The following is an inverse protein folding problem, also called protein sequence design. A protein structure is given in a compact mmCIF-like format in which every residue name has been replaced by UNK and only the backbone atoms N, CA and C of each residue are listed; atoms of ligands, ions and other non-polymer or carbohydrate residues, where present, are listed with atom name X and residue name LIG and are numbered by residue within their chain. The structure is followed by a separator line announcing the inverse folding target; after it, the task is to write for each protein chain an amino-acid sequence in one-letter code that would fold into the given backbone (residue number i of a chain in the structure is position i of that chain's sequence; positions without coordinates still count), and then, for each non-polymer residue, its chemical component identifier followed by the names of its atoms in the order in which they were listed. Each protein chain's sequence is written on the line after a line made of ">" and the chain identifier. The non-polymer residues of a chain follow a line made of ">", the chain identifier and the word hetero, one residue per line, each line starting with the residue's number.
data_IF_627140032605
#
_entry.id   IF_627140032605
#
_cell.length_a   1.000
_cell.length_b   1.000
_cell.length_c   1.000
_cell.angle_alpha   90.00
_cell.angle_beta   90.00
_cell.angle_gamma   90.00
#
_symmetry.space_group_name_H-M   'P 1'
#
loop_
_entity.id
_entity.type
_entity.pdbx_description
1 polymer ?
#
# COMPACT_ATOMS: atom_id res chain seq x y z
N UNK A 1 -5.15 2.97 11.28
CA UNK A 1 -5.34 2.07 10.45
C UNK A 1 -5.74 2.55 9.23
N UNK A 2 -6.21 3.92 8.70
CA UNK A 2 -6.12 4.50 7.96
C UNK A 2 -4.91 5.10 7.45
N UNK A 3 -3.80 5.86 8.20
CA UNK A 3 -2.95 6.33 8.30
C UNK A 3 -1.51 5.47 7.67
N UNK A 4 -1.55 3.83 8.12
CA UNK A 4 -0.85 2.90 7.78
C UNK A 4 -1.24 2.50 6.13
N UNK A 5 -2.52 2.42 6.03
CA UNK A 5 -3.22 2.21 4.56
C UNK A 5 -2.33 3.00 3.81
N UNK A 6 -2.95 4.33 4.30
CA UNK A 6 -2.33 5.24 3.13
C UNK A 6 -1.11 5.18 2.74
N UNK A 7 0.12 5.65 3.54
CA UNK A 7 1.54 5.37 3.68
C UNK A 7 1.99 3.92 2.54
N UNK A 8 1.54 2.58 2.79
CA UNK A 8 1.72 1.49 1.77
C UNK A 8 1.10 2.26 0.77
N UNK A 9 0.31 2.60 0.47
CA UNK A 9 -0.66 2.90 -0.59
C UNK A 9 0.09 4.22 -1.75
N UNK A 10 0.66 4.86 -0.42
CA UNK A 10 2.18 5.70 -1.56
C UNK A 10 3.12 5.30 -1.58
N UNK A 11 3.78 4.70 -1.22
CA UNK A 11 4.79 3.92 -1.26
C UNK A 11 4.92 2.87 -2.85
N UNK A 12 3.19 2.19 -2.78
CA UNK A 12 3.01 2.06 -4.15
C UNK A 12 2.99 2.67 -5.04
N UNK A 13 2.58 3.73 -5.05
CA UNK A 13 2.73 5.00 -6.26
C UNK A 13 3.76 5.01 -6.71
N UNK A 14 4.75 5.55 -5.80
CA UNK A 14 6.37 6.03 -5.96
C UNK A 14 7.03 5.00 -6.54
N UNK A 15 6.73 3.70 -6.45
CA UNK A 15 7.29 2.61 -6.33
C UNK A 15 8.52 2.20 -5.63
N UNK A 16 8.43 2.79 -4.21
CA UNK A 16 9.37 2.70 -3.34
C UNK A 16 9.74 1.18 -3.30
N UNK A 17 8.63 0.73 -3.27
CA UNK A 17 8.41 -1.33 -3.29
C UNK A 17 8.36 -1.88 -5.16
N UNK A 18 9.48 -2.63 -4.49
CA UNK A 18 9.66 -3.03 -5.86
C UNK A 18 10.55 -4.35 -6.11
N UNK A 19 9.26 -5.05 -6.76
CA UNK A 19 9.57 -6.87 -6.26
C UNK A 19 9.40 -7.73 -5.86
N UNK A 20 10.02 -8.49 -5.17
CA UNK A 20 9.26 -8.93 -4.42
C UNK A 20 8.39 -8.42 -3.15
N UNK A 21 9.28 -7.61 -2.76
CA UNK A 21 8.79 -6.62 -1.64
C UNK A 21 7.26 -5.69 -2.18
N UNK A 22 7.31 -5.33 -3.71
CA UNK A 22 5.87 -5.01 -4.01
C UNK A 22 5.04 -6.11 -4.29
N UNK A 23 5.17 -7.55 -4.46
CA UNK A 23 4.45 -8.46 -4.48
C UNK A 23 3.78 -8.75 -3.09
N UNK A 24 4.67 -8.85 -1.77
CA UNK A 24 4.19 -9.04 -0.59
C UNK A 24 3.21 -8.06 -0.21
N UNK A 25 3.61 -6.83 -0.80
CA UNK A 25 2.55 -5.42 -0.23
C UNK A 25 1.19 -5.84 -0.65
N UNK A 26 1.31 -6.30 -2.25
CA UNK A 26 0.04 -6.61 -2.39
C UNK A 26 -1.00 -7.54 -2.15
N UNK A 27 -0.39 -8.69 -1.30
CA UNK A 27 -0.51 -9.73 -0.92
C UNK A 27 -1.17 -9.23 0.20
N UNK A 28 -0.63 -8.30 0.88
CA UNK A 28 -0.72 -8.33 2.28
C UNK A 28 -2.29 -7.04 2.47
N UNK A 29 -2.07 -6.45 1.54
CA UNK A 29 -3.59 -5.43 1.30
C UNK A 29 -4.47 -6.18 0.65
N UNK A 30 -4.62 -6.98 0.04
CA UNK A 30 -5.33 -8.26 -0.51
C UNK A 30 -5.85 -9.10 0.18
N UNK A 31 -5.37 -9.11 1.87
CA UNK A 31 -6.00 -9.58 2.77
C UNK A 31 -6.47 -8.85 4.13
N UNK A 32 -5.87 -7.46 4.03
CA UNK A 32 -6.53 -6.77 4.91
C UNK A 32 -7.95 -6.23 4.62
N UNK A 33 -8.48 -5.97 5.43
CA UNK A 33 -9.91 -5.16 5.83
C UNK A 33 -9.55 -3.86 6.21
N UNK A 34 -10.22 -2.74 4.67
CA UNK A 34 -9.64 -1.74 4.76
C UNK A 34 -10.50 -1.13 5.73
N UNK A 35 -9.74 0.39 6.76
CA UNK A 35 -10.58 0.91 7.38
C UNK A 35 -11.01 1.77 6.84
N UNK A 36 -10.52 2.58 5.62
CA UNK A 36 -11.04 3.51 4.37
C UNK A 36 -11.61 2.87 2.85
N UNK A 37 -13.10 2.94 2.28
CA UNK A 37 -13.33 2.72 1.38
C UNK A 37 -12.40 2.92 0.29
N UNK A 38 -12.32 4.58 0.54
CA UNK A 38 -10.93 5.09 -0.39
C UNK A 38 -9.94 4.53 -0.92
N UNK A 39 -9.40 3.87 0.35
CA UNK A 39 -8.43 2.88 0.31
C UNK A 39 -8.00 1.51 -0.24
N UNK A 40 -9.08 1.32 -0.39
CA UNK A 40 -9.66 -0.06 -1.27
C UNK A 40 -10.00 0.14 -2.29
N UNK A 41 -10.76 1.23 -2.72
CA UNK A 41 -10.91 1.45 -4.15
C UNK A 41 -9.64 1.89 -4.70
N UNK A 42 -8.51 2.50 -3.89
CA UNK A 42 -7.18 2.84 -4.71
C UNK A 42 -6.55 1.93 -4.99
N UNK A 43 -6.26 0.68 -3.72
CA UNK A 43 -5.85 -0.23 -3.92
C UNK A 43 -6.70 -1.42 -4.84
N UNK A 44 -7.76 -1.17 -5.32
CA UNK A 44 -8.55 -2.41 -6.65
C UNK A 44 -7.89 -1.28 -7.78
N UNK A 45 -7.88 -0.04 -8.15
CA UNK A 45 -7.04 0.22 -9.24
C UNK A 45 -6.07 0.12 -9.40
N UNK A 46 -5.35 0.57 -8.40
CA UNK A 46 -3.36 0.07 -8.52
C UNK A 46 -2.89 -1.42 -8.94
N UNK A 47 -4.07 -2.78 -8.24
CA UNK A 47 -4.20 -3.88 -8.54
C UNK A 47 -4.24 -4.24 -9.99
N UNK A 48 -4.62 -3.54 -10.74
CA UNK A 48 -4.90 -3.47 -12.34
C UNK A 48 -3.77 -3.09 -12.24
N UNK A 49 -2.88 -1.78 -12.30
CA UNK A 49 -1.68 -1.83 -12.37
C UNK A 49 -0.01 -1.92 -11.74
N UNK A 50 -0.58 -3.09 -11.23
CA UNK A 50 0.53 -3.86 -10.32
C UNK A 50 1.96 -4.17 -10.91
N UNK A 51 2.44 -4.46 -12.32
CA UNK A 51 3.29 -4.35 -13.04
C UNK A 51 4.03 -2.68 -13.87
N UNK A 52 2.82 -1.67 -13.92
CA UNK A 52 3.33 -0.70 -14.16
C UNK A 52 4.59 0.24 -12.76
N UNK A 53 5.38 0.65 -13.98
CA UNK A 53 6.21 1.84 -13.25
C UNK A 53 5.55 3.02 -12.58
N UNK A 54 6.37 3.75 -11.56
CA UNK A 54 5.46 4.92 -11.12
C UNK A 54 4.56 5.78 -11.96
N UNK A 55 5.65 6.15 -13.02
CA UNK A 55 4.92 7.30 -14.01
C UNK A 55 3.92 6.68 -14.47
N UNK A 56 4.04 5.33 -15.09
CA UNK A 56 2.38 4.84 -15.79
C UNK A 56 1.17 4.70 -14.87
N UNK A 57 1.76 4.45 -13.31
CA UNK A 57 0.99 4.67 -12.30
C UNK A 57 -0.04 5.63 -12.45
N UNK A 58 0.98 6.64 -12.06
CA UNK A 58 0.67 8.61 -11.80
C UNK A 58 -0.15 8.99 -13.24
N UNK A 59 -0.27 8.33 -14.41
CA UNK A 59 -0.55 8.92 -15.35
C UNK A 59 -2.35 7.74 -15.52
N UNK A 60 -2.01 6.91 -15.35
CA UNK A 60 -3.60 5.46 -15.13
C UNK A 60 -4.19 5.34 -14.50
N UNK A 61 -3.60 6.02 -12.68
CA UNK A 61 -4.64 5.38 -11.79
C UNK A 61 -5.73 6.55 -11.92
N UNK A 62 -6.46 7.72 -12.38
CA UNK A 62 -7.36 8.50 -12.62
C UNK A 62 -7.98 7.71 -13.19
N UNK A 63 -7.38 7.53 -14.92
CA UNK A 63 -8.47 6.69 -15.98
C UNK A 63 -9.14 5.20 -15.13
N UNK A 64 -8.54 4.59 -14.07
CA UNK A 64 -8.34 3.53 -13.62
C UNK A 64 -9.75 4.04 -12.75
N UNK A 65 -9.93 4.77 -12.12
CA UNK A 65 -10.48 5.43 -11.19
C UNK A 65 -12.02 5.23 -11.57
N UNK A 66 -11.93 5.98 -12.90
CA UNK A 66 -12.79 6.58 -13.84
C UNK A 66 -13.69 5.50 -14.19
N UNK A 67 -12.69 4.81 -14.91
CA UNK A 67 -13.44 3.54 -15.32
C UNK A 67 -14.34 2.14 -14.36
N UNK A 68 -13.30 2.54 -13.39
CA UNK A 68 -14.43 2.06 -11.96
C UNK A 68 -15.65 2.14 -11.32
N UNK A 69 -16.17 3.61 -12.22
CA UNK A 69 -17.38 4.32 -11.48
C UNK A 69 -16.82 5.46 -10.23
N UNK A 70 -15.38 5.50 -10.23
CA UNK A 70 -14.98 6.78 -8.81
C UNK A 70 -14.31 8.28 -9.42
N UNK A 71 -14.58 8.64 -10.55
CA UNK A 71 -14.32 9.63 -11.21
C UNK A 71 -13.65 11.20 -9.85
N UNK A 72 -14.46 10.66 -8.80
CA UNK A 72 -14.26 12.03 -7.93
C UNK A 72 -13.37 11.46 -6.53
N UNK A 73 -12.86 10.48 -6.49
CA UNK A 73 -11.31 9.94 -5.75
C UNK A 73 -10.46 10.78 -5.61
N UNK A 74 -10.00 11.74 -4.21
CA UNK A 74 -8.93 12.52 -4.49
C UNK A 74 -7.55 11.45 -4.06
N UNK A 75 -6.82 11.78 -5.47
CA UNK A 75 -5.64 10.81 -5.62
C UNK A 75 -4.51 11.69 -5.38
N UNK A 76 -4.71 12.91 -5.25
CA UNK A 76 -3.48 14.19 -4.98
C UNK A 76 -3.06 13.93 -3.66
N UNK A 77 -3.34 13.55 -2.41
CA UNK A 77 -2.78 13.39 -1.56
C UNK A 77 -2.19 11.39 -1.41
N UNK A 78 -1.66 11.08 -2.85
CA UNK A 78 -1.34 9.81 -2.94
C UNK A 78 -0.07 9.72 -3.72
N UNK A 79 -0.28 10.62 -5.18
CA UNK A 79 0.63 10.76 -6.17
C UNK A 79 1.35 12.31 -5.93
N UNK A 80 1.22 12.99 -5.63
CA UNK A 80 1.63 14.13 -5.23
C UNK A 80 2.49 14.50 -3.84
N UNK A 81 1.89 13.68 -2.83
CA UNK A 81 2.99 14.12 -1.54
C UNK A 81 4.14 13.16 -1.96
N UNK A 82 5.00 13.68 -0.87
CA UNK A 82 6.56 12.90 -0.94
C UNK A 82 6.52 11.57 -0.86
N UNK A 83 7.47 10.77 -1.46
CA UNK A 83 7.70 9.41 -1.62
C UNK A 83 8.15 9.29 0.38
N UNK A 84 6.97 8.23 0.91
CA UNK A 84 7.93 8.08 2.32
C UNK A 84 8.97 6.89 2.08
N UNK A 85 9.55 7.04 3.03
CA UNK A 85 10.93 6.69 3.77
C UNK A 85 10.73 5.05 3.76
N UNK A 86 12.01 4.56 3.36
CA UNK A 86 11.46 2.98 3.21
C UNK A 86 11.30 2.15 4.38
N UNK A 87 12.51 2.79 5.71
CA UNK A 87 12.06 2.26 6.73
C UNK A 87 10.92 2.28 7.38
N UNK A 88 10.00 3.40 6.84
CA UNK A 88 8.81 3.90 7.19
C UNK A 88 7.39 2.98 7.20
N UNK A 89 7.82 2.69 5.52
CA UNK A 89 7.35 1.57 4.86
C UNK A 89 6.87 0.46 5.34
N UNK A 90 8.79 -0.31 5.55
CA UNK A 90 8.48 -1.60 6.22
C UNK A 90 7.97 -1.69 7.84
N UNK A 91 8.08 -0.36 8.51
CA UNK A 91 7.14 -0.75 9.64
C UNK A 91 5.63 -0.62 9.58
N UNK A 92 4.91 0.08 8.73
CA UNK A 92 4.16 -0.17 8.33
C UNK A 92 3.24 -1.62 7.66
N UNK A 93 3.85 -2.11 6.53
CA UNK A 93 3.85 -3.18 6.66
C UNK A 93 3.79 -4.53 7.60
N UNK A 94 4.43 -4.23 8.00
CA UNK A 94 4.70 -4.87 9.57
C UNK A 94 3.81 -4.69 10.91
N UNK A 95 3.06 -3.99 10.53
CA UNK A 95 1.38 -3.36 11.68
C UNK A 95 0.36 -3.66 10.82
N UNK A 96 0.18 -3.84 9.54
CA UNK A 96 -0.51 -4.35 8.52
C UNK A 96 -0.37 -5.88 9.06
N UNK A 97 0.33 -6.57 8.93
CA UNK A 97 0.68 -8.15 9.47
C UNK A 97 -0.17 -8.50 10.14
N UNK A 98 0.53 -7.21 11.04
CA UNK A 98 -0.20 -8.32 12.82
C UNK A 98 -1.41 -7.65 13.08
N UNK A 99 -2.21 -6.56 12.20
CA UNK A 99 -3.32 -6.44 12.36
C UNK A 99 -4.40 -7.14 12.04
N UNK A 100 -3.77 -8.44 10.20
CA UNK A 100 -4.96 -9.15 10.03
C UNK A 100 -4.24 -10.49 10.61
N UNK A 101 -3.36 -10.50 11.53
CA UNK A 101 -3.12 -12.12 12.27
C UNK A 101 -3.45 -11.55 13.58
N UNK A 102 -4.55 -11.85 14.35
CA UNK A 102 -4.48 -12.50 15.61
C UNK A 102 -3.35 -13.69 16.09
N UNK A 103 -2.36 -13.25 16.42
CA UNK A 103 -1.02 -13.60 16.71
C UNK A 103 0.09 -14.31 15.85
N UNK A 104 1.09 -13.67 15.44
CA UNK A 104 2.20 -14.44 15.67
C UNK A 104 2.94 -14.20 16.56
N UNK A 105 3.63 -15.25 17.14
CA UNK A 105 4.83 -15.00 18.72
C UNK A 105 5.73 -14.35 18.23
N UNK A 106 6.19 -13.63 19.21
CA UNK A 106 7.32 -12.85 19.22
C UNK A 106 8.67 -13.58 18.66
N UNK A 107 9.54 -13.28 17.40
CA UNK A 107 10.35 -13.59 17.27
C UNK A 107 11.60 -13.46 18.79
N UNK A 108 11.87 -14.73 19.37
CA UNK A 108 12.84 -14.92 20.54
C UNK A 108 13.86 -14.26 19.80
N UNK A 109 14.07 -13.05 20.39
CA UNK A 109 15.71 -12.28 20.84
C UNK A 109 16.74 -13.37 21.22
N UNK A 110 17.57 -13.96 21.01
CA UNK A 110 18.73 -14.78 22.01
C UNK A 110 20.13 -14.01 21.53
N UNK A 111 21.08 -14.16 22.45
CA UNK A 111 21.02 -14.03 23.34
C UNK A 111 22.08 -12.59 23.57
N UNK A 112 22.26 -11.95 24.73
CA UNK A 112 23.04 -10.58 25.38
C UNK A 112 24.35 -12.12 25.29
N UNK A 113 25.63 -11.28 25.29
CA UNK A 113 26.89 -11.75 25.49
C UNK A 113 27.58 -10.96 26.25
#
# INVERSE_FOLDING_TARGET
>A
MREIEKLVLRALCHGVLQGDHREQAFRMLAEHRFADPQHELLFAALSTLRQANPQTIHEQLRARLTNLGFPDVDVTGYLEAPAPGALEVQEALRRLARSGEQELPPVPSKPEI
#
